data_IF_150680846407
#
_entry.id   IF_150680846407
#
_cell.length_a   1.000
_cell.length_b   1.000
_cell.length_c   1.000
_cell.angle_alpha   90.00
_cell.angle_beta   90.00
_cell.angle_gamma   90.00
#
_symmetry.space_group_name_H-M   'P 1'
#
loop_
_entity.id
_entity.type
_entity.pdbx_description
1 polymer ?
#
# COMPACT_ATOMS: atom_id res chain seq x y z
N UNK A 1 20.20 0.39 -15.70
CA UNK A 1 19.88 1.66 -14.81
C UNK A 1 18.37 1.24 -14.22
N UNK A 2 18.43 1.06 -12.67
CA UNK A 2 16.91 0.66 -12.31
C UNK A 2 16.06 1.53 -12.78
N UNK A 3 14.97 0.89 -13.23
CA UNK A 3 13.83 1.69 -13.49
C UNK A 3 12.88 2.26 -12.22
N UNK A 4 12.57 3.46 -12.11
CA UNK A 4 12.32 4.42 -11.16
C UNK A 4 11.38 3.48 -10.30
N UNK A 5 10.97 3.65 -8.84
CA UNK A 5 10.17 3.55 -7.98
C UNK A 5 8.64 3.29 -8.93
N UNK A 6 8.12 2.11 -8.46
CA UNK A 6 6.79 2.47 -9.14
C UNK A 6 5.65 2.90 -7.77
N UNK A 7 4.68 3.38 -7.74
CA UNK A 7 3.34 3.37 -7.06
C UNK A 7 2.72 2.41 -6.93
N UNK A 8 2.28 1.85 -5.97
CA UNK A 8 1.82 0.54 -5.50
C UNK A 8 0.05 1.00 -4.75
N UNK A 9 -0.88 0.50 -5.05
CA UNK A 9 -2.08 0.80 -4.30
C UNK A 9 -2.38 -0.46 -3.38
N UNK A 10 -3.38 -0.35 -3.36
CA UNK A 10 -4.11 -1.83 -1.63
C UNK A 10 -3.70 -2.75 -1.92
N UNK A 11 -3.27 -3.37 -3.15
CA UNK A 11 -3.53 -4.80 -3.55
C UNK A 11 -1.81 -5.12 -3.63
N UNK A 12 -1.10 -4.04 -3.44
CA UNK A 12 0.43 -4.09 -3.17
C UNK A 12 0.64 -4.73 -1.57
N UNK A 13 0.14 -3.60 -0.59
CA UNK A 13 -0.04 -3.91 0.64
C UNK A 13 -0.81 -5.17 1.14
N UNK A 14 -1.89 -5.15 0.42
CA UNK A 14 -2.39 -7.19 0.75
C UNK A 14 -1.23 -8.43 0.29
N UNK A 15 -0.57 -8.05 -0.67
CA UNK A 15 0.32 -9.04 -1.40
C UNK A 15 1.70 -9.32 -0.22
N UNK A 16 1.89 -7.78 0.30
CA UNK A 16 3.28 -7.94 1.51
C UNK A 16 2.63 -8.21 2.67
N UNK A 17 1.15 -8.54 3.05
CA UNK A 17 1.40 -9.09 4.26
C UNK A 17 0.27 -10.05 4.60
N UNK A 18 -0.35 -10.42 3.12
CA UNK A 18 -0.94 -12.04 3.32
C UNK A 18 0.34 -13.31 2.02
N UNK A 19 1.16 -13.74 3.16
CA UNK A 19 1.77 -14.74 2.78
C UNK A 19 1.51 -15.69 1.28
N UNK A 20 0.24 -15.51 1.62
CA UNK A 20 -0.84 -17.02 0.70
C UNK A 20 -1.31 -15.90 -0.60
N UNK A 21 -1.36 -14.58 -0.67
CA UNK A 21 -1.78 -13.87 -1.70
C UNK A 21 -0.99 -14.13 -3.22
N UNK A 22 -2.04 -14.43 -3.90
CA UNK A 22 -2.22 -15.00 -5.12
C UNK A 22 -0.90 -13.82 -6.17
N UNK A 23 -0.79 -12.73 -5.44
CA UNK A 23 0.09 -11.67 -6.11
C UNK A 23 0.98 -11.71 -5.50
N UNK A 24 1.95 -12.14 -4.55
CA UNK A 24 2.85 -11.78 -3.62
C UNK A 24 4.05 -11.47 -4.36
N UNK A 25 4.41 -13.13 -5.06
CA UNK A 25 5.67 -13.22 -6.17
C UNK A 25 5.36 -12.17 -6.89
N UNK A 26 4.36 -11.59 -7.81
CA UNK A 26 4.85 -10.21 -8.44
C UNK A 26 5.25 -9.09 -7.77
N UNK A 27 4.34 -8.80 -6.56
CA UNK A 27 4.64 -7.91 -6.04
C UNK A 27 6.83 -7.56 -5.18
N UNK A 28 6.54 -8.33 -4.72
CA UNK A 28 8.11 -8.79 -4.54
C UNK A 28 9.19 -8.51 -4.98
N UNK A 29 8.65 -9.19 -6.90
CA UNK A 29 9.66 -9.00 -8.20
C UNK A 29 9.76 -7.35 -8.08
N UNK A 30 8.68 -6.66 -8.32
CA UNK A 30 7.98 -5.19 -8.56
C UNK A 30 9.57 -4.55 -7.06
N UNK A 31 9.31 -5.25 -5.94
CA UNK A 31 9.79 -4.02 -4.89
C UNK A 31 11.72 -4.33 -5.14
N UNK A 32 11.93 -5.77 -5.36
CA UNK A 32 13.38 -5.69 -5.66
C UNK A 32 14.02 -5.40 -6.98
N UNK A 33 13.35 -4.83 -7.92
CA UNK A 33 13.95 -4.50 -9.47
C UNK A 33 13.67 -2.87 -10.03
N UNK A 34 12.56 -2.71 -9.18
CA UNK A 34 12.17 -1.13 -9.21
C UNK A 34 12.27 -0.46 -7.59
N UNK A 35 11.63 -1.22 -6.86
CA UNK A 35 11.27 -0.51 -5.30
C UNK A 35 9.78 -0.09 -5.75
N UNK A 36 8.65 -0.05 -4.69
CA UNK A 36 7.42 0.60 -4.39
C UNK A 36 7.34 1.86 -3.43
N UNK A 37 6.67 2.59 -3.85
CA UNK A 37 5.98 3.89 -3.25
C UNK A 37 4.90 3.28 -2.90
N UNK A 38 3.98 3.53 -1.60
CA UNK A 38 2.46 2.73 -1.05
C UNK A 38 1.73 4.20 -0.92
N UNK A 39 1.13 4.79 -1.03
CA UNK A 39 0.12 5.85 -0.38
C UNK A 39 -0.10 5.33 0.74
N UNK A 40 0.11 6.07 2.56
CA UNK A 40 -0.90 5.61 3.53
C UNK A 40 -2.12 5.18 3.74
N UNK A 41 -2.85 6.05 2.25
CA UNK A 41 -4.20 5.92 2.25
C UNK A 41 -4.61 4.08 1.80
N UNK A 42 -3.55 3.78 1.27
CA UNK A 42 -3.60 2.14 0.27
C UNK A 42 -3.31 1.12 2.14
N UNK A 43 -2.78 2.00 2.68
CA UNK A 43 -2.43 1.05 3.88
C UNK A 43 -3.70 0.98 5.09
N UNK A 44 -4.12 1.75 4.87
CA UNK A 44 -5.68 1.76 5.90
C UNK A 44 -6.79 1.41 4.78
N UNK A 45 -6.82 1.49 3.56
CA UNK A 45 -7.71 1.01 3.03
C UNK A 45 -7.74 -0.76 2.96
N UNK A 46 -6.68 -1.88 3.20
CA UNK A 46 -6.46 -2.45 3.26
C UNK A 46 -6.94 -3.43 4.87
N UNK A 47 -6.87 -2.47 5.58
CA UNK A 47 -7.75 -2.82 6.92
C UNK A 47 -9.09 -3.16 6.83
N UNK A 48 -9.91 -2.80 5.81
CA UNK A 48 -11.13 -2.79 5.78
C UNK A 48 -11.36 -4.74 5.81
N UNK A 49 -11.08 -5.01 4.74
CA UNK A 49 -11.11 -6.36 3.67
C UNK A 49 -10.12 -7.12 4.60
N UNK A 50 -9.45 -6.73 5.81
CA UNK A 50 -9.02 -7.56 6.50
C UNK A 50 -9.62 -8.06 7.81
N UNK A 51 -10.21 -6.66 7.94
CA UNK A 51 -11.24 -6.88 9.15
C UNK A 51 -12.04 -7.91 9.23
N UNK A 52 -12.97 -7.24 7.54
CA UNK A 52 -13.85 -8.50 7.75
C UNK A 52 -13.75 -9.94 7.06
N UNK A 53 -12.45 -10.07 6.54
CA UNK A 53 -12.12 -11.82 6.74
C UNK A 53 -11.59 -12.29 8.02
N UNK A 54 -10.80 -11.38 8.79
CA UNK A 54 -10.53 -12.19 10.23
C UNK A 54 -10.67 -11.66 11.34
N UNK A 55 -11.12 -10.46 11.37
CA UNK A 55 -11.84 -9.63 12.44
C UNK A 55 -11.01 -8.96 13.21
N UNK A 56 -11.24 -8.48 14.41
CA UNK A 56 -10.21 -6.96 14.81
C UNK A 56 -8.88 -7.90 15.27
N UNK A 57 -8.92 -8.88 15.97
CA UNK A 57 -7.64 -9.74 16.42
C UNK A 57 -6.40 -9.52 15.51
N UNK A 58 -6.70 -9.76 13.95
CA UNK A 58 -5.80 -10.02 12.87
C UNK A 58 -5.69 -8.33 12.63
N UNK A 59 -6.31 -7.26 13.02
CA UNK A 59 -6.08 -6.26 12.83
C UNK A 59 -4.55 -5.63 13.73
N UNK A 60 -4.42 -5.96 14.67
CA UNK A 60 -3.37 -5.78 15.92
C UNK A 60 -1.81 -6.16 15.27
N UNK A 61 -2.28 -7.54 14.26
CA UNK A 61 -1.17 -7.83 13.67
C UNK A 61 -0.62 -7.21 12.57
N UNK A 62 -1.65 -6.87 11.73
CA UNK A 62 -1.46 -5.70 10.97
C UNK A 62 -1.06 -4.10 11.40
N UNK A 63 -1.66 -3.80 12.15
CA UNK A 63 -0.69 -2.69 12.94
C UNK A 63 0.70 -2.79 13.01
N UNK A 64 0.99 -4.34 13.69
CA UNK A 64 2.47 -4.35 13.82
C UNK A 64 3.34 -4.08 12.58
N UNK A 65 2.64 -5.26 11.67
CA UNK A 65 3.29 -4.93 10.02
C UNK A 65 3.20 -3.88 9.15
N UNK A 66 2.37 -2.64 9.76
CA UNK A 66 2.57 -1.68 9.16
C UNK A 66 3.33 -0.83 9.88
N UNK A 67 3.71 -1.09 11.58
CA UNK A 67 5.24 0.06 11.95
C UNK A 67 6.12 -0.99 11.32
N UNK A 68 6.35 -1.85 11.18
CA UNK A 68 7.65 -2.35 10.58
C UNK A 68 7.52 -2.49 9.33
N UNK A 69 7.21 -1.54 7.82
CA UNK A 69 6.92 -1.64 6.67
C UNK A 69 7.91 -0.87 6.13
N UNK A 70 8.29 0.88 6.69
CA UNK A 70 9.12 1.23 6.32
C UNK A 70 10.46 0.71 6.98
N UNK A 71 10.67 0.40 7.51
CA UNK A 71 11.83 -1.16 7.24
C UNK A 71 12.48 -1.80 6.35
N UNK A 72 11.90 -1.95 5.53
CA UNK A 72 11.69 -3.11 4.28
C UNK A 72 12.48 -1.97 2.82
N UNK A 73 13.63 -2.00 2.70
CA UNK A 73 14.42 -1.53 1.78
C UNK A 73 13.77 -1.88 0.18
N UNK A 74 13.56 -0.63 -0.21
CA UNK A 74 13.17 -0.33 -1.44
C UNK A 74 11.45 -0.25 -1.01
N UNK A 75 10.80 0.09 -0.44
CA UNK A 75 9.71 0.36 0.07
C UNK A 75 9.55 1.61 0.95
N UNK A 76 8.55 2.58 0.47
CA UNK A 76 8.35 4.10 0.93
C UNK A 76 6.79 4.19 0.74
N UNK A 77 6.76 4.35 2.33
CA UNK A 77 4.93 4.84 2.69
C UNK A 77 5.01 6.25 2.61
N UNK A 78 4.39 6.89 1.15
CA UNK A 78 4.07 8.15 0.83
C UNK A 78 2.97 8.79 1.76
N UNK A 79 3.35 9.46 3.19
CA UNK A 79 1.88 10.41 3.40
C UNK A 79 0.86 11.01 3.06
N UNK A 80 0.02 10.90 3.61
CA UNK A 80 -1.00 11.81 3.04
C UNK A 80 -0.81 13.30 3.51
N UNK A 81 -0.64 14.68 2.29
CA UNK A 81 -0.87 15.79 3.16
C UNK A 81 -2.00 16.06 2.78
N UNK A 82 -2.68 17.37 2.99
CA UNK A 82 -3.32 18.13 2.89
C UNK A 82 -3.45 19.03 1.57
N UNK A 83 -2.35 18.95 0.44
CA UNK A 83 -2.04 19.72 -0.70
C UNK A 83 -2.96 18.28 -1.43
N UNK A 84 -2.44 17.09 -0.95
CA UNK A 84 -2.63 15.78 -1.76
C UNK A 84 -4.10 15.32 -1.88
N UNK A 85 -4.81 15.68 -0.85
CA UNK A 85 -6.19 15.69 -0.58
C UNK A 85 -6.80 16.78 -1.98
N UNK A 86 -6.39 17.88 -1.73
CA UNK A 86 -6.80 18.96 -2.51
C UNK A 86 -6.99 18.99 -4.19
N UNK A 87 -5.76 18.23 -4.10
CA UNK A 87 -5.52 17.79 -5.76
C UNK A 87 -6.21 16.38 -5.97
N UNK A 88 -6.22 15.64 -5.14
CA UNK A 88 -7.17 14.29 -5.40
C UNK A 88 -8.64 14.53 -5.60
N UNK A 89 -9.53 15.78 -4.89
CA UNK A 89 -10.78 15.94 -5.03
C UNK A 89 -10.41 17.26 -6.45
N UNK A 90 -9.95 17.89 -6.60
CA UNK A 90 -9.69 18.25 -8.05
C UNK A 90 -9.58 17.61 -8.93
N UNK A 91 -8.78 16.79 -9.49
CA UNK A 91 -8.99 15.84 -10.42
C UNK A 91 -10.16 15.16 -10.50
N UNK A 92 -10.99 14.62 -9.14
CA UNK A 92 -11.90 13.94 -9.38
C UNK A 92 -13.26 15.00 -9.52
N UNK A 93 -13.42 15.95 -9.78
CA UNK A 93 -14.35 16.87 -9.79
C UNK A 93 -14.33 17.43 -11.46
N UNK A 94 -13.11 17.35 -11.82
CA UNK A 94 -12.67 18.14 -12.95
C UNK A 94 -12.94 16.68 -14.58
N UNK A 95 -12.26 15.53 -14.17
CA UNK A 95 -12.49 14.61 -15.02
C UNK A 95 -13.54 13.19 -14.84
N UNK A 96 -14.51 13.38 -15.62
CA UNK A 96 -15.37 12.45 -15.08
C UNK A 96 -15.72 10.81 -15.65
N UNK A 97 -16.41 10.26 -14.81
CA UNK A 97 -15.91 8.72 -14.40
C UNK A 97 -16.49 8.24 -15.45
#
# INVERSE_FOLDING_TARGET
MRSGPVLGDTICVWALYFRDSKYRGHVLALLRERGLLIPEVCALEAAYPIFRAKGAGELARYALFLENLPLVEGLELIPLRFEDLVRAVELAANEPA
#
